data_IF_078703613474
#
_entry.id   IF_078703613474
#
_cell.length_a   1.000
_cell.length_b   1.000
_cell.length_c   1.000
_cell.angle_alpha   90.00
_cell.angle_beta   90.00
_cell.angle_gamma   90.00
#
_symmetry.space_group_name_H-M   'P 1'
#
loop_
_entity.id
_entity.type
_entity.pdbx_description
1 polymer ?
#
# COMPACT_ATOMS: atom_id res chain seq x y z
N UNK A 1 33.65 10.68 -20.91
CA UNK A 1 32.66 10.73 -19.57
C UNK A 1 31.45 11.54 -20.02
N UNK A 2 30.30 9.99 -20.08
CA UNK A 2 29.05 10.99 -20.74
C UNK A 2 27.84 11.31 -19.33
N UNK A 3 27.87 12.73 -19.63
CA UNK A 3 26.99 13.47 -18.79
C UNK A 3 25.78 12.54 -17.87
N UNK A 4 26.02 12.86 -16.58
CA UNK A 4 25.02 12.30 -15.55
C UNK A 4 24.16 13.68 -15.86
N UNK A 5 23.48 14.58 -16.72
CA UNK A 5 22.25 15.37 -16.49
C UNK A 5 21.41 14.99 -16.91
N UNK A 6 21.06 13.55 -17.40
CA UNK A 6 19.26 12.86 -17.43
C UNK A 6 19.16 11.61 -16.59
N UNK A 7 19.48 11.53 -15.26
CA UNK A 7 18.86 10.68 -14.75
C UNK A 7 17.86 10.82 -14.16
N UNK A 8 16.22 10.81 -14.72
CA UNK A 8 15.28 10.80 -14.19
C UNK A 8 14.61 10.43 -13.02
N UNK A 9 14.83 11.23 -12.43
CA UNK A 9 14.44 10.73 -10.59
C UNK A 9 13.53 9.29 -10.77
N UNK A 10 13.80 8.16 -10.20
CA UNK A 10 12.81 7.43 -10.07
C UNK A 10 11.25 7.80 -9.58
N UNK A 11 10.17 7.86 -10.61
CA UNK A 11 8.96 8.22 -10.19
C UNK A 11 8.00 7.91 -9.44
N UNK A 12 7.21 8.49 -8.66
CA UNK A 12 6.55 7.50 -7.52
C UNK A 12 5.69 6.69 -8.50
N UNK A 13 5.52 5.59 -7.49
CA UNK A 13 4.33 4.74 -8.41
C UNK A 13 3.09 5.44 -7.78
N UNK A 14 1.89 5.14 -8.96
CA UNK A 14 0.44 5.63 -8.67
C UNK A 14 0.03 5.06 -7.10
N UNK A 15 -0.70 5.52 -6.04
CA UNK A 15 -1.20 4.79 -4.67
C UNK A 15 -2.13 3.73 -4.96
N UNK A 16 -2.60 3.57 -6.12
CA UNK A 16 -2.95 2.28 -6.71
C UNK A 16 -2.76 1.74 -6.89
N UNK A 17 -1.76 1.63 -7.49
CA UNK A 17 -0.50 0.26 -7.50
C UNK A 17 0.43 -0.45 -6.52
N UNK A 18 0.78 1.07 -5.45
CA UNK A 18 1.53 0.85 -4.36
C UNK A 18 -0.01 0.15 -3.34
N UNK A 19 -1.21 0.30 -3.11
CA UNK A 19 -2.58 -0.36 -2.85
C UNK A 19 -2.51 -1.63 -2.99
N UNK A 20 -2.34 -1.59 -4.42
CA UNK A 20 -2.69 -3.16 -4.92
C UNK A 20 -1.48 -3.86 -4.49
N UNK A 21 -0.15 -3.81 -4.60
CA UNK A 21 0.99 -4.54 -3.87
C UNK A 21 1.05 -4.97 -2.19
N UNK A 22 -0.17 -4.01 -1.86
CA UNK A 22 -0.17 -3.72 -0.22
C UNK A 22 -1.48 -5.32 0.08
N UNK A 23 -2.48 -5.19 -0.73
CA UNK A 23 -3.42 -6.14 -0.19
C UNK A 23 -2.73 -7.86 -0.71
N UNK A 24 -1.60 -7.83 -1.49
CA UNK A 24 -1.31 -8.40 -2.59
C UNK A 24 -0.10 -9.76 -1.59
N UNK A 25 0.41 -8.79 -0.63
CA UNK A 25 1.27 -9.04 -0.11
C UNK A 25 0.81 -9.47 1.47
N UNK A 26 -0.51 -9.23 1.86
CA UNK A 26 -1.61 -9.66 2.86
C UNK A 26 -1.85 -10.79 2.69
N UNK A 27 -2.52 -11.07 1.62
CA UNK A 27 -2.81 -12.75 0.95
C UNK A 27 -1.78 -13.54 0.44
N UNK A 28 -0.45 -12.82 0.56
CA UNK A 28 0.70 -14.06 0.52
C UNK A 28 0.78 -13.99 -0.90
N UNK A 29 0.58 -13.49 -1.87
CA UNK A 29 0.64 -13.70 -3.37
C UNK A 29 1.99 -13.68 -3.57
N UNK A 30 3.04 -12.68 -3.16
CA UNK A 30 4.04 -13.22 -3.91
C UNK A 30 5.44 -14.43 -3.41
N UNK A 31 5.04 -14.77 -2.65
CA UNK A 31 4.98 -16.36 -2.25
C UNK A 31 5.02 -17.64 -3.38
N UNK A 32 3.90 -17.50 -3.70
CA UNK A 32 3.25 -17.93 -5.17
C UNK A 32 3.84 -17.54 -6.52
N UNK A 33 4.34 -16.12 -6.62
CA UNK A 33 4.29 -15.46 -7.98
C UNK A 33 5.69 -16.32 -8.68
N UNK A 34 5.31 -16.32 -9.75
CA UNK A 34 6.25 -17.41 -10.73
C UNK A 34 7.66 -16.43 -10.83
N UNK A 35 7.61 -15.06 -10.55
CA UNK A 35 9.06 -14.25 -10.61
C UNK A 35 9.74 -15.01 -9.34
N UNK A 36 11.02 -15.10 -8.86
CA UNK A 36 12.02 -15.53 -8.03
C UNK A 36 11.90 -14.43 -7.18
N UNK A 37 12.87 -13.21 -7.69
CA UNK A 37 12.74 -11.82 -6.97
C UNK A 37 11.12 -11.50 -6.26
N UNK A 38 10.25 -11.73 -6.63
CA UNK A 38 9.06 -11.72 -5.73
C UNK A 38 9.18 -12.60 -4.62
N UNK A 39 9.49 -13.86 -5.17
CA UNK A 39 9.05 -14.49 -4.10
C UNK A 39 10.21 -14.50 -2.57
N UNK A 40 11.53 -13.95 -3.41
CA UNK A 40 12.33 -13.47 -1.85
C UNK A 40 12.56 -12.28 -1.09
N UNK A 41 11.98 -11.28 -1.96
CA UNK A 41 11.73 -9.90 -1.51
C UNK A 41 10.55 -9.71 -0.92
N UNK A 42 9.72 -11.21 -1.06
CA UNK A 42 8.13 -11.33 -0.36
C UNK A 42 7.28 -9.84 -0.96
N UNK A 43 7.83 -9.12 -1.60
CA UNK A 43 6.90 -8.24 -2.37
C UNK A 43 7.42 -8.16 -4.11
N UNK A 44 5.86 -7.49 -4.64
CA UNK A 44 5.46 -7.96 -6.07
C UNK A 44 6.24 -6.31 -6.84
N UNK A 45 7.60 -6.66 -7.22
CA UNK A 45 8.41 -7.07 -8.11
C UNK A 45 8.21 -6.27 -9.60
N UNK A 46 6.88 -6.62 -10.20
CA UNK A 46 6.28 -6.20 -11.23
C UNK A 46 6.85 -4.99 -11.98
N UNK A 47 7.12 -4.63 -13.38
CA UNK A 47 7.13 -3.43 -13.90
C UNK A 47 5.79 -2.78 -13.71
N UNK A 48 6.23 -1.27 -13.02
CA UNK A 48 5.16 -0.41 -12.68
C UNK A 48 4.75 -0.02 -14.00
N UNK A 49 3.41 0.46 -14.40
CA UNK A 49 2.71 1.63 -14.82
C UNK A 49 3.23 2.74 -14.57
N UNK A 50 3.80 3.96 -15.39
CA UNK A 50 3.64 5.17 -14.84
C UNK A 50 3.06 5.97 -14.03
N UNK A 51 3.13 6.96 -13.24
CA UNK A 51 2.32 7.55 -12.14
C UNK A 51 1.23 8.14 -12.83
N UNK A 52 1.36 9.30 -14.04
CA UNK A 52 0.68 9.78 -14.62
C UNK A 52 -0.80 8.77 -15.54
N UNK A 53 -0.91 7.59 -15.05
CA UNK A 53 -2.26 7.37 -15.68
C UNK A 53 -2.73 6.23 -14.94
N UNK A 54 -4.15 6.19 -14.51
CA UNK A 54 -4.61 5.48 -13.28
C UNK A 54 -4.50 4.29 -14.19
N UNK A 55 -4.76 3.53 -13.37
CA UNK A 55 -4.57 1.64 -13.41
C UNK A 55 -5.88 1.25 -14.37
N UNK A 56 -6.50 1.77 -15.75
CA UNK A 56 -7.53 1.24 -16.27
C UNK A 56 -7.38 -0.33 -16.89
N UNK A 57 -8.44 -0.16 -17.11
CA UNK A 57 -9.22 -1.91 -17.68
C UNK A 57 -7.84 -2.12 -18.93
N UNK A 58 -6.92 -2.80 -18.72
CA UNK A 58 -5.48 -2.79 -19.78
C UNK A 58 -4.04 -2.41 -19.24
N UNK A 59 -3.90 -1.18 -18.80
CA UNK A 59 -2.59 -1.48 -18.31
C UNK A 59 -1.71 -2.44 -17.74
N UNK A 60 -0.61 -3.14 -18.02
CA UNK A 60 0.13 -4.22 -17.17
C UNK A 60 0.44 -4.17 -15.70
N UNK A 61 -0.65 -4.90 -15.14
CA UNK A 61 -0.45 -5.61 -13.79
C UNK A 61 0.67 -5.99 -13.71
N UNK A 62 1.83 -5.94 -12.53
CA UNK A 62 2.79 -6.69 -12.26
C UNK A 62 1.94 -7.80 -12.19
N UNK A 63 2.89 -9.09 -12.82
CA UNK A 63 2.57 -10.47 -12.91
C UNK A 63 1.75 -11.07 -11.92
N UNK A 64 1.90 -10.68 -10.48
CA UNK A 64 1.33 -11.09 -9.27
C UNK A 64 -0.45 -11.02 -9.40
N UNK A 65 -0.44 -9.85 -10.23
CA UNK A 65 -1.75 -9.08 -10.21
C UNK A 65 -2.14 -9.72 -11.70
N UNK A 66 -2.06 -9.82 -12.49
CA UNK A 66 -2.39 -10.07 -13.92
C UNK A 66 -3.39 -11.31 -14.14
N UNK A 67 -3.61 -11.75 -13.29
CA UNK A 67 -4.79 -12.27 -12.80
C UNK A 67 -6.06 -12.06 -11.89
N UNK A 68 -5.35 -10.83 -11.09
CA UNK A 68 -6.83 -10.15 -10.11
C UNK A 68 -7.80 -10.22 -10.78
N UNK A 69 -9.20 -10.76 -9.98
CA UNK A 69 -10.29 -10.35 -10.05
C UNK A 69 -10.77 -8.97 -10.83
N UNK A 70 -11.69 -8.40 -11.15
CA UNK A 70 -12.40 -6.87 -11.26
C UNK A 70 -12.71 -6.50 -10.25
N UNK A 71 -13.20 -7.34 -9.28
CA UNK A 71 -13.50 -6.90 -7.64
C UNK A 71 -12.68 -6.29 -6.87
N UNK A 72 -11.35 -6.77 -7.20
CA UNK A 72 -9.44 -6.36 -6.40
C UNK A 72 -9.67 -4.88 -6.73
N UNK A 73 -10.18 -4.34 -8.61
CA UNK A 73 -9.98 -3.15 -8.79
C UNK A 73 -11.22 -2.21 -8.20
N UNK A 74 -12.20 -2.71 -8.16
CA UNK A 74 -12.94 -1.32 -7.21
C UNK A 74 -12.70 -1.08 -6.16
N UNK A 75 -12.28 -2.51 -5.12
CA UNK A 75 -11.94 -2.79 -4.08
C UNK A 75 -10.57 -1.71 -3.56
N UNK A 76 -9.59 -1.45 -4.97
CA UNK A 76 -8.41 -0.35 -4.67
C UNK A 76 -8.93 1.15 -5.26
N UNK A 77 -10.01 1.15 -5.42
CA UNK A 77 -10.71 2.34 -6.46
C UNK A 77 -11.43 3.20 -4.98
N UNK A 78 -12.17 2.55 -4.14
CA UNK A 78 -12.38 2.90 -2.53
C UNK A 78 -11.52 2.81 -1.67
N UNK A 79 -10.54 2.16 -1.71
CA UNK A 79 -9.49 2.28 -0.45
C UNK A 79 -8.62 3.72 -0.68
N UNK A 80 -8.29 4.16 -2.52
CA UNK A 80 -7.55 5.20 -3.08
C UNK A 80 -8.53 6.41 -2.90
N UNK A 81 -9.65 6.36 -2.90
CA UNK A 81 -10.15 7.36 -2.83
C UNK A 81 -10.80 7.42 -1.48
N UNK A 82 -10.53 6.63 -0.10
CA UNK A 82 -10.75 6.72 1.38
C UNK A 82 -9.28 7.74 1.89
N UNK A 83 -8.02 7.38 0.73
CA UNK A 83 -6.86 8.24 1.20
C UNK A 83 -6.55 9.55 0.51
N UNK A 84 -7.37 9.79 -0.62
CA UNK A 84 -7.20 10.86 -1.45
C UNK A 84 -7.34 12.19 -0.17
N UNK A 85 -8.10 12.17 -0.09
CA UNK A 85 -8.81 13.46 1.14
C UNK A 85 -7.87 13.85 2.06
N UNK A 86 -6.97 12.54 2.38
CA UNK A 86 -5.96 12.72 3.84
C UNK A 86 -4.81 13.14 3.39
N UNK A 87 -4.10 13.30 2.24
CA UNK A 87 -2.93 13.17 1.48
C UNK A 87 -3.06 13.92 0.46
N UNK A 88 -3.81 14.55 -0.29
CA UNK A 88 -3.66 15.67 -1.59
C UNK A 88 -2.93 16.97 -0.69
N UNK A 89 -2.10 17.93 -1.59
CA UNK A 89 -1.76 18.72 -1.08
C UNK A 89 -2.73 19.51 -1.08
N UNK A 90 -2.83 20.29 0.28
CA UNK A 90 -3.38 21.20 1.06
C UNK A 90 -2.90 22.17 1.90
N UNK A 91 -3.42 23.44 1.87
CA UNK A 91 -3.13 24.53 2.51
C UNK A 91 -3.15 25.11 4.25
N UNK A 92 -4.79 24.38 4.47
CA UNK A 92 -4.89 24.65 5.54
C UNK A 92 -4.53 22.97 6.63
N UNK A 93 -4.72 23.69 8.13
CA UNK A 93 -4.16 22.65 8.74
C UNK A 93 -4.99 21.34 8.89
N UNK A 94 -4.97 20.20 8.80
CA UNK A 94 -5.19 19.32 8.56
C UNK A 94 -5.90 18.90 10.42
N UNK A 95 -7.18 19.00 10.46
CA UNK A 95 -7.85 19.03 11.72
C UNK A 95 -8.55 17.66 11.76
N UNK A 96 -8.56 17.15 13.16
CA UNK A 96 -9.00 15.53 13.67
C UNK A 96 -10.67 15.76 13.62
N UNK A 97 -11.52 15.01 13.48
CA UNK A 97 -13.19 15.29 13.63
C UNK A 97 -13.08 15.25 15.07
N UNK A 98 -14.19 15.68 15.32
CA UNK A 98 -14.75 14.85 16.94
C UNK A 98 -15.35 13.59 17.14
N UNK A 99 -16.33 13.38 15.82
CA UNK A 99 -16.72 12.48 15.95
C UNK A 99 -15.90 11.08 15.39
N UNK A 100 -15.76 10.41 16.71
CA UNK A 100 -15.17 9.37 17.19
C UNK A 100 -14.74 8.11 15.82
N UNK A 101 -15.98 7.53 15.00
CA UNK A 101 -16.13 6.82 14.25
C UNK A 101 -15.47 7.72 12.76
N UNK A 102 -15.73 8.76 12.46
CA UNK A 102 -14.51 9.27 11.80
C UNK A 102 -13.31 9.50 11.91
N UNK A 103 -12.79 9.77 13.28
CA UNK A 103 -11.49 9.39 13.89
C UNK A 103 -10.98 8.58 13.48
N UNK A 104 -11.55 7.18 13.76
CA UNK A 104 -11.46 6.33 13.61
C UNK A 104 -11.00 5.63 12.28
N UNK A 105 -11.85 6.22 11.05
CA UNK A 105 -11.57 5.59 9.96
C UNK A 105 -10.08 6.61 9.17
N UNK A 106 -10.15 7.86 9.32
CA UNK A 106 -8.60 8.34 9.48
C UNK A 106 -7.54 7.67 9.92
N UNK A 107 -7.68 7.70 11.43
CA UNK A 107 -6.51 6.52 11.34
C UNK A 107 -6.12 5.25 11.04
N UNK A 108 -6.96 4.52 10.54
CA UNK A 108 -6.92 3.00 9.72
C UNK A 108 -6.44 4.04 8.04
N UNK A 109 -7.25 5.18 7.55
CA UNK A 109 -6.09 5.70 6.36
C UNK A 109 -4.64 5.68 6.72
N UNK A 110 -4.49 6.99 7.63
CA UNK A 110 -2.84 7.30 7.86
C UNK A 110 -2.18 5.60 8.62
N UNK A 111 -2.81 4.48 8.63
CA UNK A 111 -1.75 3.20 9.07
C UNK A 111 -1.81 2.78 8.44
N UNK A 112 -2.71 2.73 6.90
CA UNK A 112 -2.19 1.92 5.68
C UNK A 112 -1.29 2.61 4.68
N UNK A 113 -1.40 3.99 4.98
CA UNK A 113 -0.66 5.12 3.74
C UNK A 113 1.27 4.73 4.99
N UNK A 114 1.09 4.57 5.92
CA UNK A 114 2.22 4.06 6.90
C UNK A 114 2.98 2.87 6.30
N UNK A 115 2.04 1.55 5.93
CA UNK A 115 2.30 0.66 5.75
C UNK A 115 3.11 0.77 4.20
N UNK A 116 2.33 1.39 3.69
CA UNK A 116 3.20 1.91 2.12
C UNK A 116 4.17 2.29 2.20
N UNK A 117 4.37 3.42 3.00
CA UNK A 117 5.39 4.22 2.94
C UNK A 117 6.79 3.58 3.52
N UNK A 118 6.60 2.36 4.32
CA UNK A 118 7.75 1.59 5.15
C UNK A 118 8.07 0.50 3.64
N UNK A 119 7.81 0.57 2.86
CA UNK A 119 8.23 -0.15 1.34
C UNK A 119 9.25 0.46 0.84
N UNK A 120 10.31 -0.51 -0.05
CA UNK A 120 11.17 0.35 -0.49
C UNK A 120 10.52 0.64 -1.97
N UNK A 121 11.15 2.28 -2.01
CA UNK A 121 10.26 2.96 -3.74
C UNK A 121 10.55 4.17 -3.40
N UNK A 122 10.22 5.01 -4.46
CA UNK A 122 9.69 6.02 -4.47
C UNK A 122 8.09 6.53 -3.87
N UNK A 123 8.53 7.73 -2.99
CA UNK A 123 6.83 8.31 -2.53
C UNK A 123 6.90 9.50 -2.82
N UNK A 124 5.55 9.93 -3.22
CA UNK A 124 5.40 11.46 -3.36
C UNK A 124 5.45 12.37 -1.86
N UNK A 125 6.44 13.46 -2.06
CA UNK A 125 6.70 14.02 -0.60
C UNK A 125 5.28 14.86 0.00
N UNK A 126 4.49 14.89 -0.53
CA UNK A 126 3.26 15.42 -0.33
C UNK A 126 2.49 14.29 0.39
N UNK A 127 2.83 13.02 0.54
CA UNK A 127 2.24 12.34 1.35
C UNK A 127 3.11 12.27 3.02
N UNK A 128 3.82 12.29 2.57
CA UNK A 128 4.95 12.57 3.68
C UNK A 128 4.50 13.43 4.50
N UNK A 129 4.45 14.51 4.07
CA UNK A 129 3.96 15.81 4.21
C UNK A 129 3.00 15.62 5.29
N UNK A 130 1.61 15.06 4.44
CA UNK A 130 0.30 14.90 4.81
C UNK A 130 0.48 14.11 6.63
N UNK A 131 1.20 12.89 6.42
CA UNK A 131 1.51 12.46 7.59
C UNK A 131 2.08 12.98 8.69
N UNK A 132 3.09 13.78 8.20
CA UNK A 132 3.69 14.84 9.53
C UNK A 132 2.56 15.46 10.13
N UNK A 133 1.86 16.47 9.00
CA UNK A 133 0.55 17.36 9.35
C UNK A 133 -0.46 16.51 10.36
N UNK A 134 -0.65 15.59 9.80
CA UNK A 134 -1.99 14.41 10.68
C UNK A 134 -1.35 14.12 12.09
N UNK A 135 0.23 13.91 12.02
CA UNK A 135 0.94 13.03 13.62
C UNK A 135 1.01 14.01 14.64
N UNK A 136 1.22 15.50 14.11
CA UNK A 136 1.13 16.80 14.89
C UNK A 136 0.07 17.35 15.27
N UNK A 137 -1.20 17.46 15.01
CA UNK A 137 -2.58 17.49 15.47
C UNK A 137 -3.03 16.42 16.31
N UNK A 138 -2.19 15.06 15.92
CA UNK A 138 -3.13 14.36 16.43
C UNK A 138 -4.30 14.48 18.14
N UNK A 139 -5.03 13.99 18.91
CA UNK A 139 -5.48 14.12 19.77
C UNK A 139 -5.14 12.81 20.33
N UNK A 140 -4.66 11.90 19.61
CA UNK A 140 -4.75 10.65 20.71
C UNK A 140 -3.32 9.67 19.72
N UNK A 141 -2.26 9.95 20.14
CA UNK A 141 -1.40 9.50 19.43
C UNK A 141 -1.20 7.71 19.63
N UNK A 142 -1.54 7.57 21.00
CA UNK A 142 -1.75 6.28 21.41
C UNK A 142 -2.56 5.23 20.63
N UNK A 143 -3.91 6.04 20.43
CA UNK A 143 -4.25 5.20 19.31
C UNK A 143 -4.37 5.30 18.06
N UNK A 144 -3.61 5.95 17.64
CA UNK A 144 -3.20 5.83 16.09
C UNK A 144 -1.52 5.03 16.21
N UNK A 145 -1.16 4.74 17.27
CA UNK A 145 -0.18 3.75 17.31
C UNK A 145 -1.08 2.55 17.16
N UNK A 146 -1.58 2.07 17.62
CA UNK A 146 -2.18 1.15 17.61
C UNK A 146 -2.56 0.12 16.28
N UNK A 147 -3.24 1.52 15.69
CA UNK A 147 -3.49 1.60 14.54
C UNK A 147 -2.03 0.97 13.41
N UNK A 148 -1.44 1.29 13.62
CA UNK A 148 -0.45 1.34 12.98
C UNK A 148 0.15 0.01 13.61
N UNK A 149 0.22 -0.71 14.45
CA UNK A 149 0.77 -1.98 14.81
C UNK A 149 0.04 -3.34 14.87
N UNK A 150 -1.28 -2.91 14.47
CA UNK A 150 -2.38 -3.92 14.34
C UNK A 150 -2.86 -4.75 12.96
N UNK A 151 -2.06 -3.82 12.40
CA UNK A 151 -1.70 -4.50 10.50
C UNK A 151 0.34 -5.37 10.49
N UNK A 152 1.35 -5.20 11.38
CA UNK A 152 1.86 -5.26 11.04
C UNK A 152 2.04 -6.52 11.91
N UNK A 153 0.73 -7.32 12.53
CA UNK A 153 1.15 -8.48 13.15
C UNK A 153 0.13 -9.34 12.74
N UNK A 154 -0.41 -9.43 11.49
CA UNK A 154 -0.97 -10.88 10.77
C UNK A 154 -0.06 -11.80 10.40
N UNK A 155 0.51 -12.56 11.70
CA UNK A 155 1.40 -13.78 10.78
C UNK A 155 0.11 -14.70 9.94
N UNK A 156 1.25 -14.78 8.80
CA UNK A 156 0.19 -15.69 7.97
C UNK A 156 -0.30 -16.89 8.30
N UNK A 157 -1.34 -17.31 8.73
CA UNK A 157 -2.05 -18.64 9.25
C UNK A 157 -1.22 -19.76 9.00
N UNK A 158 -0.15 -20.35 9.60
CA UNK A 158 0.15 -21.36 9.03
C UNK A 158 -1.31 -22.25 8.87
N UNK A 159 -1.09 -23.05 7.35
CA UNK A 159 -1.72 -23.80 6.75
C UNK A 159 -1.81 -25.33 7.70
N UNK A 160 -2.72 -26.21 7.96
CA UNK A 160 -2.74 -26.75 8.73
C UNK A 160 -2.17 -27.79 7.88
N UNK A 161 -0.66 -28.64 8.29
CA UNK A 161 -0.01 -29.45 7.12
C UNK A 161 -0.94 -30.68 7.05
N UNK A 162 -1.50 -30.84 5.96
CA UNK A 162 -1.76 -32.28 5.41
C UNK A 162 -0.88 -33.50 6.28
N UNK A 163 -1.21 -34.01 6.86
CA UNK A 163 -0.11 -35.30 6.80
C UNK A 163 -0.70 -36.16 5.52
N UNK A 164 0.41 -36.80 5.48
CA UNK A 164 0.01 -37.70 4.35
C UNK A 164 -0.30 -38.58 4.87
N UNK A 165 -1.44 -39.71 4.21
CA UNK A 165 -2.22 -40.09 5.22
C UNK A 165 -1.78 -41.83 4.79
N UNK A 166 -0.96 -42.41 5.43
CA UNK A 166 -0.36 -43.98 5.51
C UNK A 166 -1.62 -45.03 4.81
N UNK A 167 -1.40 -44.85 3.46
CA UNK A 167 -2.52 -45.64 2.95
C UNK A 167 -1.60 -47.40 3.93
N UNK A 168 -2.77 -48.29 4.26
CA UNK A 168 -2.67 -49.42 4.68
C UNK A 168 -4.02 -50.37 3.47
#
# INVERSE_FOLDING_TARGET
MPDHQTTEAPVPEPLELRLLRDLLDEHATPLRCPRRQCRRSRHCSGQAPLAHLPLASGQSLPPCAAKAKPIVHQELRDMAGQLHPHISPGTEPRQWPEDAEAAAKIRLALARLHRIHTRPGPHPEHERAALAAWAASDPNPQATALYRCGWHHIKPEKRPSVSPGTAA
#
